data_IF_675847843794
#
_entry.id   IF_675847843794
#
_cell.length_a   1.000
_cell.length_b   1.000
_cell.length_c   1.000
_cell.angle_alpha   90.00
_cell.angle_beta   90.00
_cell.angle_gamma   90.00
#
_symmetry.space_group_name_H-M   'P 1'
#
loop_
_entity.id
_entity.type
_entity.pdbx_description
1 polymer ?
#
# COMPACT_ATOMS: atom_id res chain seq x y z
N UNK A 1 -22.53 12.39 -31.56
CA UNK A 1 -23.00 11.84 -30.58
C UNK A 1 -21.50 11.07 -30.33
N UNK A 2 -21.27 11.86 -28.88
CA UNK A 2 -20.19 11.33 -27.92
C UNK A 2 -20.62 10.43 -26.85
N UNK A 3 -20.81 9.10 -26.94
CA UNK A 3 -21.13 7.92 -25.83
C UNK A 3 -19.96 8.32 -24.63
N UNK A 4 -20.39 8.79 -24.07
CA UNK A 4 -19.94 9.05 -22.25
C UNK A 4 -19.69 7.42 -21.70
N UNK A 5 -19.11 6.61 -21.68
CA UNK A 5 -19.01 5.64 -20.64
C UNK A 5 -19.33 5.88 -18.92
N UNK A 6 -20.33 5.52 -18.64
CA UNK A 6 -20.59 5.74 -17.20
C UNK A 6 -20.55 4.39 -16.36
N UNK A 7 -20.57 4.20 -14.70
CA UNK A 7 -20.27 3.29 -14.01
C UNK A 7 -21.00 3.79 -12.95
N UNK A 8 -22.05 3.20 -12.71
CA UNK A 8 -23.30 3.49 -11.44
C UNK A 8 -22.59 2.16 -10.84
N UNK A 9 -22.70 2.76 -9.46
CA UNK A 9 -22.49 2.05 -8.03
C UNK A 9 -23.85 2.63 -7.43
N UNK A 10 -23.95 1.25 -6.50
CA UNK A 10 -25.50 1.16 -5.97
C UNK A 10 -24.96 0.46 -4.80
N UNK A 11 -25.62 1.05 -2.97
CA UNK A 11 -25.15 0.18 -1.75
C UNK A 11 -26.47 -0.68 -2.35
N UNK A 12 -26.63 -1.88 -1.97
CA UNK A 12 -27.41 -2.95 -1.70
C UNK A 12 -27.07 -3.63 -0.29
N UNK A 13 -26.52 -2.89 0.18
CA UNK A 13 -26.46 -3.32 2.46
C UNK A 13 -27.52 -2.87 2.48
N UNK A 14 -27.95 -4.02 3.88
CA UNK A 14 -29.63 -3.86 4.81
C UNK A 14 -29.28 -2.73 5.31
N UNK A 15 -30.01 -1.77 5.28
CA UNK A 15 -30.35 -0.79 5.37
C UNK A 15 -29.60 0.53 5.31
N UNK A 16 -29.08 0.17 4.42
CA UNK A 16 -28.30 1.14 3.40
C UNK A 16 -26.66 1.46 3.82
N UNK A 17 -26.28 0.41 5.05
CA UNK A 17 -25.39 0.66 5.84
C UNK A 17 -24.09 0.83 4.35
N UNK A 18 -23.12 1.90 5.26
CA UNK A 18 -22.15 2.13 4.29
C UNK A 18 -20.69 1.89 4.99
N UNK A 19 -20.12 1.22 4.00
CA UNK A 19 -19.08 0.81 3.53
C UNK A 19 -17.69 1.18 2.66
N UNK A 20 -16.39 1.95 3.24
CA UNK A 20 -15.57 1.75 2.15
C UNK A 20 -15.35 1.10 0.93
N UNK A 21 -15.06 1.73 0.01
CA UNK A 21 -15.19 0.97 -1.64
C UNK A 21 -13.42 1.83 -1.66
N UNK A 22 -12.65 0.64 -2.51
CA UNK A 22 -12.09 1.34 -3.27
C UNK A 22 -12.02 0.99 -4.70
N UNK A 23 -12.25 1.57 -5.66
CA UNK A 23 -12.03 1.77 -7.46
C UNK A 23 -11.26 2.26 -7.88
N UNK A 24 -10.74 1.11 -8.39
CA UNK A 24 -8.94 1.24 -9.57
C UNK A 24 -9.90 0.90 -11.43
N UNK A 25 -9.70 2.11 -11.44
CA UNK A 25 -10.21 2.21 -13.10
C UNK A 25 -8.87 2.53 -13.68
N UNK A 26 -8.59 1.33 -15.07
CA UNK A 26 -7.69 0.98 -15.45
C UNK A 26 -7.45 1.16 -17.26
N UNK A 27 -6.47 1.80 -17.86
CA UNK A 27 -6.93 1.93 -19.45
C UNK A 27 -6.30 0.39 -19.85
N UNK A 28 -6.74 -0.08 -20.63
CA UNK A 28 -6.64 -1.49 -21.22
C UNK A 28 -5.36 -1.21 -22.61
N UNK A 29 -4.60 -0.11 -22.41
CA UNK A 29 -3.63 -0.09 -23.41
C UNK A 29 -2.38 -0.06 -21.91
N UNK A 30 -2.46 0.21 -20.91
CA UNK A 30 -1.62 -0.06 -19.86
C UNK A 30 -0.69 -0.93 -20.18
N UNK A 31 0.33 -1.12 -20.15
CA UNK A 31 1.57 -2.02 -20.17
C UNK A 31 1.95 -3.11 -19.79
N UNK A 32 0.86 -3.12 -18.50
CA UNK A 32 0.52 -4.96 -17.28
C UNK A 32 -0.58 -5.58 -17.72
N UNK A 33 -1.77 -4.51 -18.30
CA UNK A 33 -2.97 -4.94 -18.05
C UNK A 33 -3.06 -6.21 -18.22
N UNK A 34 -2.35 -7.11 -19.05
CA UNK A 34 -3.18 -8.96 -18.91
C UNK A 34 -2.03 -9.27 -17.96
N UNK A 35 -0.71 -8.82 -17.58
CA UNK A 35 -0.13 -9.73 -16.75
C UNK A 35 -0.23 -9.35 -15.44
N UNK A 36 -0.58 -8.23 -15.00
CA UNK A 36 -0.79 -8.15 -13.55
C UNK A 36 -1.84 -8.59 -13.04
N UNK A 37 -1.21 -8.92 -11.83
CA UNK A 37 -2.22 -9.80 -10.99
C UNK A 37 -2.95 -9.01 -10.07
N UNK A 38 -3.78 -8.90 -9.81
CA UNK A 38 -5.18 -7.66 -8.98
C UNK A 38 -5.66 -8.24 -7.29
N UNK A 39 -5.11 -7.62 -6.35
CA UNK A 39 -5.55 -8.43 -5.46
C UNK A 39 -6.60 -7.56 -4.24
N UNK A 40 -7.54 -7.89 -3.68
CA UNK A 40 -8.03 -7.19 -2.47
C UNK A 40 -7.39 -7.99 -1.26
N UNK A 41 -6.73 -7.06 -0.30
CA UNK A 41 -5.98 -7.29 0.66
C UNK A 41 -6.60 -8.06 2.04
N UNK A 42 -7.70 -8.19 2.07
CA UNK A 42 -8.82 -8.71 3.20
C UNK A 42 -8.30 -10.67 2.63
N UNK A 43 -7.53 -11.26 3.43
CA UNK A 43 -7.44 -12.43 2.93
C UNK A 43 -6.53 -12.90 1.74
N UNK A 44 -5.60 -12.23 1.28
CA UNK A 44 -4.85 -12.83 0.64
C UNK A 44 -3.64 -13.65 1.27
N UNK A 45 -3.94 -14.54 0.68
CA UNK A 45 -2.60 -15.47 0.63
C UNK A 45 -2.17 -16.45 -0.50
N UNK A 46 -1.30 -15.90 -1.45
CA UNK A 46 -0.89 -16.15 -2.59
C UNK A 46 0.01 -17.12 -2.93
N UNK A 47 -0.13 -18.13 -3.43
CA UNK A 47 0.95 -18.99 -3.00
C UNK A 47 2.31 -18.81 -4.28
N UNK A 48 3.61 -19.23 -3.68
CA UNK A 48 4.61 -18.62 -4.61
C UNK A 48 4.47 -18.95 -6.51
N UNK A 49 4.41 -18.21 -6.98
CA UNK A 49 4.38 -18.01 -8.78
C UNK A 49 4.87 -16.99 -9.26
N UNK A 50 5.41 -17.48 -10.38
CA UNK A 50 5.79 -15.97 -11.59
C UNK A 50 4.67 -15.28 -11.46
N UNK A 51 5.21 -13.90 -11.26
CA UNK A 51 4.48 -12.95 -11.29
C UNK A 51 5.62 -11.34 -11.63
N UNK A 52 5.09 -10.46 -13.04
CA UNK A 52 5.91 -9.66 -12.70
C UNK A 52 5.02 -8.41 -12.24
N UNK A 53 4.09 -8.46 -12.22
CA UNK A 53 3.74 -7.17 -11.75
C UNK A 53 2.22 -7.64 -10.12
N UNK A 54 2.37 -7.47 -8.88
CA UNK A 54 0.69 -7.66 -8.65
C UNK A 54 1.13 -5.94 -7.74
N UNK A 55 -0.81 -6.10 -8.07
CA UNK A 55 -1.04 -4.81 -7.79
C UNK A 55 -2.56 -4.92 -6.14
N UNK A 56 -2.54 -4.78 -5.34
CA UNK A 56 -3.16 -5.26 -3.81
C UNK A 56 -3.88 -3.88 -3.89
N UNK A 57 -5.16 -4.11 -3.23
CA UNK A 57 -6.00 -2.77 -3.08
C UNK A 57 -6.66 -3.30 -1.92
N UNK A 58 -7.08 -2.39 -0.88
CA UNK A 58 -7.73 -2.58 0.15
C UNK A 58 -9.08 -1.03 0.38
N UNK A 59 -9.62 -1.07 1.19
CA UNK A 59 -10.76 -0.07 1.38
C UNK A 59 -10.23 0.32 3.56
N UNK A 60 -9.41 -0.28 3.49
CA UNK A 60 -8.77 -0.30 4.79
C UNK A 60 -7.25 -0.46 4.42
N UNK A 61 -6.04 0.32 5.65
CA UNK A 61 -5.20 0.34 5.93
C UNK A 61 -4.86 -1.54 5.93
N UNK A 62 -3.63 -2.13 5.68
CA UNK A 62 -3.24 -3.44 5.84
C UNK A 62 -2.05 -3.41 5.62
N UNK A 63 -1.52 -4.56 6.03
CA UNK A 63 0.10 -5.30 6.36
C UNK A 63 0.66 -5.85 5.55
N UNK A 64 1.29 -5.95 4.26
CA UNK A 64 1.66 -6.93 3.07
C UNK A 64 2.88 -7.21 3.54
N UNK A 65 3.14 -8.91 3.59
CA UNK A 65 4.17 -9.59 4.43
C UNK A 65 4.15 -10.69 2.72
N UNK A 66 5.89 -10.79 2.39
CA UNK A 66 6.81 -11.55 1.48
C UNK A 66 7.52 -12.19 2.05
N UNK A 67 7.60 -13.83 2.59
CA UNK A 67 8.71 -14.39 2.65
C UNK A 67 9.82 -14.11 2.24
N UNK A 68 10.99 -14.63 2.13
CA UNK A 68 12.45 -15.04 2.16
C UNK A 68 11.94 -15.79 1.06
N UNK A 69 12.61 -16.07 0.09
CA UNK A 69 12.21 -17.61 -0.96
C UNK A 69 13.98 -17.59 -1.64
N UNK A 70 14.31 -17.09 -2.63
CA UNK A 70 15.06 -16.96 -4.10
C UNK A 70 15.32 -14.96 -4.48
N UNK A 71 16.47 -14.91 -4.10
CA UNK A 71 17.36 -13.61 -4.95
C UNK A 71 16.40 -12.90 -6.02
N UNK A 72 15.80 -11.43 -5.71
CA UNK A 72 14.92 -10.90 -6.20
C UNK A 72 14.99 -9.51 -6.13
N UNK A 73 14.84 -9.02 -7.34
CA UNK A 73 15.02 -7.25 -7.85
C UNK A 73 13.33 -7.28 -7.47
N UNK A 74 13.08 -6.06 -6.84
CA UNK A 74 11.59 -5.82 -6.41
C UNK A 74 11.29 -4.36 -6.18
N UNK A 75 10.40 -3.73 -6.44
CA UNK A 75 10.19 -2.26 -6.66
C UNK A 75 8.77 -2.19 -6.30
N UNK A 76 8.25 -1.20 -5.32
CA UNK A 76 7.00 -1.17 -4.81
C UNK A 76 6.43 0.50 -5.50
N UNK A 77 5.77 0.69 -5.53
CA UNK A 77 4.90 2.15 -5.51
C UNK A 77 3.58 1.96 -4.49
N UNK A 78 3.01 3.55 -4.34
CA UNK A 78 1.80 3.03 -3.58
C UNK A 78 0.85 3.66 -4.46
N UNK A 79 0.50 3.14 -5.61
CA UNK A 79 -0.04 3.40 -6.89
C UNK A 79 -0.53 2.23 -7.94
N UNK A 80 -1.43 2.29 -8.39
CA UNK A 80 -1.59 0.81 -9.88
C UNK A 80 -0.30 0.95 -10.64
N UNK A 81 -0.80 -0.41 -11.32
CA UNK A 81 0.27 -1.32 -11.86
C UNK A 81 0.39 -0.32 -13.19
N UNK A 82 0.10 0.09 -13.52
CA UNK A 82 -0.35 1.03 -15.10
C UNK A 82 0.71 2.37 -14.82
N UNK A 83 1.38 2.67 -13.62
CA UNK A 83 1.85 3.97 -13.12
C UNK A 83 3.46 3.38 -12.67
N UNK A 84 4.04 2.17 -13.08
CA UNK A 84 4.95 1.42 -12.57
C UNK A 84 6.16 1.82 -13.31
N UNK A 85 6.32 2.35 -14.74
CA UNK A 85 7.02 2.77 -15.65
C UNK A 85 7.11 4.21 -15.62
N UNK A 86 6.52 4.99 -15.05
CA UNK A 86 6.34 6.27 -15.24
C UNK A 86 7.57 6.84 -13.91
N UNK A 87 8.50 7.45 -13.96
CA UNK A 87 8.61 8.47 -13.38
C UNK A 87 8.41 9.58 -12.18
N UNK A 88 6.70 9.67 -12.47
CA UNK A 88 6.10 10.42 -11.55
C UNK A 88 5.53 10.21 -10.39
N UNK A 89 5.09 8.73 -9.88
CA UNK A 89 5.09 8.15 -8.73
C UNK A 89 6.48 7.62 -8.10
N UNK A 90 7.09 8.22 -6.85
CA UNK A 90 8.16 7.43 -6.53
C UNK A 90 8.13 6.03 -5.51
N UNK A 91 9.28 5.18 -5.94
CA UNK A 91 9.64 3.89 -5.40
C UNK A 91 9.43 4.23 -3.84
N UNK A 92 8.37 3.42 -3.15
CA UNK A 92 8.08 3.51 -2.20
C UNK A 92 9.38 1.84 -0.92
N UNK A 93 9.43 1.08 -1.93
CA UNK A 93 10.71 0.05 -1.52
C UNK A 93 11.53 -0.04 -3.08
N UNK A 94 12.34 -0.23 -3.03
CA UNK A 94 13.39 -0.30 -3.63
C UNK A 94 14.29 -1.93 -3.14
N UNK A 95 14.35 -2.97 -4.23
CA UNK A 95 15.72 -3.73 -4.02
C UNK A 95 15.89 -4.14 -4.97
N UNK A 96 17.38 -4.46 -5.54
CA UNK A 96 18.16 -4.65 -6.72
C UNK A 96 18.91 -5.63 -6.99
N UNK A 97 19.56 -5.61 -5.86
CA UNK A 97 20.67 -6.38 -5.80
C UNK A 97 21.46 -7.19 -4.90
N UNK A 98 20.40 -7.36 -3.72
CA UNK A 98 20.62 -8.34 -2.74
C UNK A 98 19.98 -9.57 -2.56
N UNK A 99 20.49 -10.50 -1.52
CA UNK A 99 19.36 -11.16 -1.32
C UNK A 99 18.45 -10.83 -0.98
N UNK A 100 17.00 -11.27 -1.30
CA UNK A 100 15.83 -10.48 -0.88
C UNK A 100 15.56 -11.13 0.51
N UNK A 101 15.51 -10.43 1.89
CA UNK A 101 15.45 -10.46 2.60
C UNK A 101 13.72 -11.25 2.93
N UNK A 102 12.57 -10.93 1.99
CA UNK A 102 11.69 -10.98 2.59
C UNK A 102 11.08 -8.86 2.97
N UNK A 103 9.62 -8.57 2.65
CA UNK A 103 9.88 -7.40 3.56
C UNK A 103 8.07 -8.03 4.23
N UNK A 104 7.97 -6.67 4.97
CA UNK A 104 6.61 -6.30 5.94
C UNK A 104 6.49 -5.17 5.87
N UNK A 105 5.27 -4.73 5.31
CA UNK A 105 5.20 -3.21 4.74
C UNK A 105 3.92 -3.18 5.64
N UNK A 106 3.83 -1.87 6.38
CA UNK A 106 2.60 -1.22 6.64
C UNK A 106 1.65 -0.26 5.31
N UNK A 107 0.95 -0.97 4.85
CA UNK A 107 0.30 0.15 3.96
C UNK A 107 -1.13 0.72 4.31
N UNK A 108 -0.86 2.36 4.45
CA UNK A 108 -1.47 3.07 4.94
C UNK A 108 -2.37 3.91 3.52
N UNK A 109 -2.43 3.15 2.05
CA UNK A 109 -3.41 3.74 1.02
C UNK A 109 -3.71 2.80 0.10
N UNK A 110 -4.83 3.06 -0.34
CA UNK A 110 -5.73 1.89 -0.98
C UNK A 110 -5.57 1.01 -1.75
N UNK A 111 -4.08 1.16 -2.53
CA UNK A 111 -3.17 0.67 -3.53
C UNK A 111 -1.97 0.79 -3.14
N UNK A 112 -1.20 -0.36 -3.64
CA UNK A 112 -0.06 -0.85 -3.69
C UNK A 112 0.51 -1.86 -4.45
N UNK A 113 1.59 -1.73 -5.58
CA UNK A 113 1.80 -2.12 -6.84
C UNK A 113 3.15 -2.59 -6.33
N UNK A 114 3.41 -3.90 -6.63
CA UNK A 114 4.80 -4.80 -6.91
C UNK A 114 5.36 -4.87 -8.00
N UNK A 115 6.24 -4.78 -8.26
CA UNK A 115 7.29 -5.26 -9.64
C UNK A 115 8.36 -5.61 -9.59
N UNK A 116 8.45 -6.92 -9.74
CA UNK A 116 9.57 -7.75 -10.08
C UNK A 116 10.46 -7.68 -11.35
N UNK A 117 11.95 -7.87 -10.90
CA UNK A 117 12.76 -7.99 -12.16
C UNK A 117 12.56 -9.79 -12.27
N UNK A 118 11.91 -10.25 -12.85
CA UNK A 118 12.15 -11.20 -13.76
C UNK A 118 13.07 -11.66 -14.98
N UNK A 119 13.50 -10.28 -15.18
CA UNK A 119 14.37 -10.32 -16.56
C UNK A 119 15.82 -10.87 -15.71
N UNK A 120 16.12 -10.21 -14.43
CA UNK A 120 17.94 -10.50 -13.96
C UNK A 120 17.15 -11.80 -12.96
N UNK A 121 16.32 -11.64 -12.61
CA UNK A 121 15.74 -13.24 -11.52
C UNK A 121 14.69 -13.58 -12.23
N UNK A 122 14.49 -14.80 -12.89
CA UNK A 122 13.49 -15.54 -13.54
C UNK A 122 12.83 -16.42 -12.34
N UNK A 123 12.82 -16.29 -11.13
CA UNK A 123 12.29 -16.74 -10.18
C UNK A 123 10.87 -16.86 -9.60
N UNK A 124 9.96 -17.80 -8.96
CA UNK A 124 8.41 -17.10 -8.73
C UNK A 124 8.96 -16.03 -7.54
N UNK A 125 7.92 -14.97 -7.28
CA UNK A 125 7.79 -14.59 -5.70
C UNK A 125 7.26 -15.53 -4.85
N UNK A 126 7.74 -14.75 -3.82
CA UNK A 126 7.37 -15.74 -2.51
C UNK A 126 6.14 -16.04 -2.32
N UNK A 127 5.55 -16.44 -1.32
CA UNK A 127 4.17 -16.40 -0.39
C UNK A 127 4.15 -15.00 -0.24
N UNK A 128 2.99 -14.25 -1.09
CA UNK A 128 2.00 -13.10 -0.48
C UNK A 128 1.00 -13.27 0.51
N UNK A 129 1.35 -12.34 1.75
CA UNK A 129 0.29 -12.59 2.38
C UNK A 129 -0.21 -11.13 2.60
N UNK A 130 -1.71 -10.96 2.88
CA UNK A 130 -2.01 -9.45 3.73
C UNK A 130 -3.40 -9.44 4.32
N UNK A 131 -2.96 -9.12 5.40
CA UNK A 131 -3.72 -8.88 6.39
C UNK A 131 -4.35 -7.28 7.05
N UNK A 132 -5.51 -7.17 7.15
CA UNK A 132 -6.39 -6.18 7.58
C UNK A 132 -5.97 -5.48 8.79
N UNK A 133 -5.08 -4.35 8.82
CA UNK A 133 -4.83 -3.37 9.87
C UNK A 133 -3.15 -3.33 9.67
N UNK A 134 -2.96 -2.78 10.96
CA UNK A 134 -1.49 -2.06 10.93
C UNK A 134 -1.19 -2.81 12.46
N UNK A 135 0.19 -3.12 11.77
CA UNK A 135 0.99 -3.96 12.81
C UNK A 135 1.10 -2.65 13.98
N UNK A 136 1.12 -2.52 14.65
CA UNK A 136 1.52 -1.93 16.23
C UNK A 136 3.17 -1.86 15.87
N UNK A 137 3.75 -2.90 15.61
CA UNK A 137 4.67 -2.99 15.84
C UNK A 137 5.85 -3.11 14.21
N UNK A 138 6.85 -1.81 14.24
CA UNK A 138 7.92 -1.98 13.03
C UNK A 138 8.96 -2.31 13.05
N UNK A 139 9.62 -3.42 12.64
CA UNK A 139 11.01 -3.42 13.04
C UNK A 139 11.69 -2.91 11.89
N UNK A 140 12.35 -1.86 12.18
CA UNK A 140 13.71 -0.84 11.99
C UNK A 140 14.41 -2.05 11.01
N UNK A 141 14.76 -2.88 11.24
CA UNK A 141 16.34 -3.41 10.74
C UNK A 141 15.37 -3.88 9.09
N UNK A 142 13.99 -4.08 9.43
CA UNK A 142 13.00 -4.76 7.78
C UNK A 142 12.95 -3.71 7.02
N UNK A 143 14.07 -3.85 5.52
CA UNK A 143 13.81 -2.88 4.60
C UNK A 143 11.78 -2.35 4.67
N UNK A 144 11.55 -1.39 4.87
CA UNK A 144 9.96 -1.15 4.83
C UNK A 144 10.17 0.60 4.73
N UNK A 145 8.34 1.09 4.48
CA UNK A 145 8.01 2.36 4.33
C UNK A 145 7.18 1.99 5.43
N UNK A 146 6.84 4.21 6.19
CA UNK A 146 5.46 4.32 6.51
C UNK A 146 5.07 5.39 5.95
N UNK A 147 3.40 5.58 5.35
CA UNK A 147 3.27 6.37 4.32
C UNK A 147 2.12 6.92 5.43
N UNK A 148 1.89 8.08 5.19
CA UNK A 148 0.25 8.78 5.21
C UNK A 148 -1.21 8.26 5.02
N UNK A 149 -2.02 8.60 5.13
CA UNK A 149 -3.11 7.82 5.00
C UNK A 149 -3.38 8.43 3.88
N UNK A 150 -3.96 7.66 2.34
CA UNK A 150 -4.08 7.96 0.86
C UNK A 150 -3.08 8.72 0.42
N UNK A 151 -1.82 9.04 1.16
CA UNK A 151 -0.36 9.36 0.10
C UNK A 151 0.05 8.54 -0.36
N UNK A 152 0.20 8.21 -2.12
CA UNK A 152 0.74 7.60 -3.12
C UNK A 152 1.89 8.17 -3.78
N UNK A 153 2.24 9.33 -3.02
CA UNK A 153 3.07 10.41 -4.05
C UNK A 153 3.08 10.43 -5.33
N UNK A 154 1.93 10.33 -6.23
CA UNK A 154 2.17 10.59 -7.62
C UNK A 154 1.40 12.04 -7.76
N UNK A 155 2.77 12.82 -8.35
CA UNK A 155 2.54 13.77 -8.80
C UNK A 155 1.18 14.90 -9.51
N UNK A 156 0.31 15.46 -9.17
CA UNK A 156 -0.77 15.77 -10.20
C UNK A 156 -1.75 14.78 -10.43
N UNK A 157 -1.91 13.70 -9.85
CA UNK A 157 -3.00 12.70 -9.94
C UNK A 157 -3.43 12.86 -7.94
N UNK A 158 -4.82 12.99 -8.55
CA UNK A 158 -6.04 13.21 -7.11
C UNK A 158 -6.56 11.43 -6.85
N UNK A 159 -6.23 10.71 -5.76
CA UNK A 159 -6.72 9.97 -5.59
C UNK A 159 -8.56 10.01 -4.97
N UNK A 160 -9.42 10.38 -5.48
CA UNK A 160 -10.66 10.19 -5.23
C UNK A 160 -11.25 9.43 -4.61
N UNK A 161 -11.51 10.07 -3.40
CA UNK A 161 -12.43 9.24 -2.28
C UNK A 161 -12.99 9.62 -2.36
N UNK A 162 -14.32 8.76 -2.24
CA UNK A 162 -15.93 9.30 -2.19
C UNK A 162 -16.46 8.71 -0.43
N UNK A 163 -17.07 8.95 0.23
CA UNK A 163 -17.35 8.80 1.28
C UNK A 163 -18.95 8.51 1.18
N UNK A 164 -19.43 7.17 1.46
CA UNK A 164 -20.96 7.58 1.29
C UNK A 164 -21.78 7.81 2.16
N UNK A 165 -20.81 8.05 3.31
CA UNK A 165 -21.86 8.77 4.64
C UNK A 165 -20.56 9.47 5.60
N UNK A 166 -20.81 10.59 6.88
CA UNK A 166 -20.17 11.44 7.37
C UNK A 166 -19.70 11.07 8.71
N UNK A 167 -19.11 9.10 8.51
CA UNK A 167 -18.57 8.80 9.42
C UNK A 167 -17.44 7.92 9.66
N UNK A 168 -16.40 8.83 8.93
CA UNK A 168 -14.62 8.93 9.04
C UNK A 168 -14.65 9.03 10.80
N UNK A 169 -14.56 8.13 11.49
CA UNK A 169 -14.12 7.99 12.84
C UNK A 169 -12.61 8.46 12.87
N UNK A 170 -11.88 8.88 13.15
CA UNK A 170 -10.31 9.35 13.52
C UNK A 170 -9.69 7.97 13.85
N UNK A 171 -8.85 7.20 12.94
CA UNK A 171 -8.19 6.42 13.80
C UNK A 171 -6.57 6.56 14.20
N UNK A 172 -6.26 6.54 15.22
CA UNK A 172 -5.14 7.15 15.88
C UNK A 172 -4.18 5.46 16.24
N UNK A 173 -3.41 5.26 15.27
CA UNK A 173 -2.54 3.78 15.05
C UNK A 173 -1.27 4.41 15.46
N UNK A 174 -0.65 4.18 17.11
CA UNK A 174 0.36 4.06 17.36
C UNK A 174 1.09 2.72 17.16
N UNK A 175 2.43 3.04 16.63
CA UNK A 175 3.62 2.04 15.85
C UNK A 175 4.92 2.38 16.68
N UNK A 176 4.83 1.25 17.53
CA UNK A 176 6.19 0.87 18.02
C UNK A 176 7.68 0.72 17.37
N UNK A 177 8.15 1.49 17.30
CA UNK A 177 9.48 0.82 16.28
C UNK A 177 10.72 0.24 17.42
N UNK A 178 10.74 -0.86 16.73
CA UNK A 178 12.26 -1.66 17.53
C UNK A 178 12.96 -1.84 16.98
N UNK A 179 14.19 -1.51 17.56
CA UNK A 179 15.70 -1.93 16.77
C UNK A 179 16.86 -2.63 17.55
N UNK A 180 18.03 -3.80 17.45
CA UNK A 180 18.49 -3.50 18.27
C UNK A 180 19.40 -3.04 19.20
N UNK A 181 19.58 -1.83 18.51
CA UNK A 181 20.12 -0.57 19.21
C UNK A 181 18.72 0.41 19.99
N UNK A 182 18.36 -0.31 21.14
CA UNK A 182 17.05 0.86 21.58
C UNK A 182 17.32 2.14 21.28
N UNK A 183 16.66 2.81 20.12
CA UNK A 183 15.99 4.19 20.10
C UNK A 183 14.87 4.01 20.53
N UNK A 184 14.41 4.63 21.69
CA UNK A 184 12.57 4.74 21.60
C UNK A 184 11.91 5.61 20.63
N UNK A 185 11.51 5.02 19.93
CA UNK A 185 11.24 5.84 18.29
C UNK A 185 9.60 5.44 18.27
N UNK A 186 8.54 6.38 19.04
CA UNK A 186 7.02 6.03 18.98
C UNK A 186 6.38 6.60 17.33
N UNK A 187 6.09 6.00 16.15
CA UNK A 187 5.50 6.48 15.71
C UNK A 187 3.77 6.86 15.47
N UNK A 188 3.56 8.05 15.85
CA UNK A 188 1.72 8.09 15.95
C UNK A 188 1.12 8.69 14.79
N UNK A 189 0.66 7.88 13.83
CA UNK A 189 0.00 7.65 12.49
C UNK A 189 -1.66 8.16 13.14
N UNK A 190 -1.52 9.46 12.72
CA UNK A 190 -3.29 9.90 12.83
C UNK A 190 -3.61 10.07 11.51
N UNK A 191 -4.24 8.56 11.16
CA UNK A 191 -5.31 8.70 10.13
C UNK A 191 -6.45 9.09 9.99
N UNK A 192 -6.27 10.36 9.38
CA UNK A 192 -7.62 11.35 8.78
C UNK A 192 -7.69 11.24 7.59
N UNK A 193 -8.39 10.33 6.93
CA UNK A 193 -8.73 10.59 5.34
C UNK A 193 -8.79 11.63 4.74
N UNK A 194 -9.70 12.71 5.62
CA UNK A 194 -10.50 14.12 5.23
C UNK A 194 -9.60 15.06 5.28
N UNK A 195 -8.51 15.05 5.82
CA UNK A 195 -7.40 16.12 6.07
C UNK A 195 -6.27 15.88 5.40
N UNK A 196 -5.87 16.22 4.39
CA UNK A 196 -4.12 16.07 4.05
C UNK A 196 -2.85 16.15 4.88
N UNK A 197 -2.16 15.29 4.96
CA UNK A 197 -0.83 15.13 5.38
C UNK A 197 -0.84 15.59 6.89
N UNK A 198 -1.44 14.66 7.85
CA UNK A 198 -0.55 14.73 9.28
C UNK A 198 0.46 13.34 9.59
N UNK A 199 1.61 13.25 9.49
CA UNK A 199 2.38 11.85 10.27
C UNK A 199 3.04 12.55 11.04
N UNK A 200 2.53 12.69 12.35
CA UNK A 200 3.38 13.34 13.04
C UNK A 200 4.34 11.96 13.91
N UNK A 201 5.70 11.85 14.12
CA UNK A 201 6.83 11.17 14.66
C UNK A 201 6.95 12.21 15.77
N UNK A 202 6.43 11.57 17.21
CA UNK A 202 7.12 11.35 17.92
C UNK A 202 8.13 10.76 18.86
N UNK A 203 8.67 11.56 19.80
CA UNK A 203 9.65 10.55 21.00
C UNK A 203 8.96 10.27 21.99
N UNK A 204 9.38 8.64 22.22
CA UNK A 204 8.65 7.95 23.72
C UNK A 204 8.15 9.01 24.67
N UNK A 205 8.53 10.41 24.95
CA UNK A 205 7.87 11.20 25.52
C UNK A 205 7.10 12.02 25.37
N UNK A 206 6.70 11.60 23.99
CA UNK A 206 5.13 12.49 23.27
C UNK A 206 5.91 13.72 22.79
N UNK A 207 6.72 14.27 22.90
CA UNK A 207 7.69 15.66 21.69
C UNK A 207 7.32 15.13 20.71
N UNK A 208 7.02 15.69 19.37
CA UNK A 208 6.80 15.84 18.21
C UNK A 208 8.30 16.41 17.85
N UNK A 209 8.77 15.50 17.16
CA UNK A 209 10.26 15.53 16.44
C UNK A 209 10.33 16.22 15.03
N UNK A 210 8.82 15.31 14.25
CA UNK A 210 8.84 15.99 12.53
C UNK A 210 7.23 15.65 12.36
N UNK A 211 7.17 16.42 11.59
CA UNK A 211 5.40 16.12 10.81
C UNK A 211 6.11 16.50 9.38
N UNK A 212 4.95 15.62 8.67
CA UNK A 212 4.94 15.38 6.99
C UNK A 212 3.56 15.00 6.49
#
# INVERSE_FOLDING_TARGET
>A
FQNIATLTITNANRNYASGNIVLYVVNHNAEYFKTAEVYEAVNLDRKPSLASVITVLSARPFTLRESNYMSMGVRAKLAGFDTLDSTTCPDVYSLSWLPFPGFTMTINAPIISLLYDLKQFPYPAAELKAFIGISDTHQMEQNGFLASAGWHGCAGKLLTMFALRNNLKKTKNSTNCKNFRPQDVTINVETNASTPNDVVVTASNGTEIARY
#
